data_IF_614310879856
#
_entry.id   IF_614310879856
#
_cell.length_a   1.000
_cell.length_b   1.000
_cell.length_c   1.000
_cell.angle_alpha   90.00
_cell.angle_beta   90.00
_cell.angle_gamma   90.00
#
_symmetry.space_group_name_H-M   'P 1'
#
loop_
_entity.id
_entity.type
_entity.pdbx_description
1 polymer ?
#
# COMPACT_ATOMS: atom_id res chain seq x y z
N UNK A 1 21.26 18.03 68.02
CA UNK A 1 22.02 19.17 66.81
C UNK A 1 21.03 17.83 65.63
N UNK A 2 20.48 18.83 65.25
CA UNK A 2 20.05 18.66 63.54
C UNK A 2 19.03 16.99 62.96
N UNK A 3 17.98 17.08 62.86
CA UNK A 3 17.48 16.12 62.25
C UNK A 3 17.11 16.95 60.83
N UNK A 4 17.24 16.28 59.64
CA UNK A 4 16.88 16.78 58.22
C UNK A 4 17.24 15.73 57.03
N UNK A 5 16.83 15.87 56.14
CA UNK A 5 15.55 14.92 55.88
C UNK A 5 15.41 14.04 54.61
N UNK A 6 14.50 13.01 54.71
CA UNK A 6 13.20 12.79 53.32
C UNK A 6 13.88 12.24 52.13
N UNK A 7 13.54 11.05 52.07
CA UNK A 7 12.80 10.66 50.59
C UNK A 7 13.80 10.88 49.61
N UNK A 8 14.75 10.56 49.35
CA UNK A 8 15.54 10.84 47.73
C UNK A 8 14.66 9.83 46.72
N UNK A 9 13.47 9.99 46.17
CA UNK A 9 13.00 10.24 44.88
C UNK A 9 13.98 9.36 43.90
N UNK A 10 13.66 7.83 43.99
CA UNK A 10 14.28 6.49 43.51
C UNK A 10 12.77 5.58 43.26
N UNK A 11 11.82 6.18 44.03
CA UNK A 11 10.57 5.61 43.49
C UNK A 11 9.94 5.80 42.34
N UNK A 12 10.41 6.07 41.48
CA UNK A 12 9.41 6.38 40.05
C UNK A 12 9.72 5.55 38.99
N UNK A 13 9.82 4.27 39.11
CA UNK A 13 9.57 3.09 38.63
C UNK A 13 8.24 2.67 38.26
N UNK A 14 7.42 4.00 37.44
CA UNK A 14 6.48 3.19 36.73
C UNK A 14 6.80 3.47 34.99
N UNK A 15 6.98 2.22 34.69
CA UNK A 15 6.75 1.91 33.57
C UNK A 15 5.31 2.80 32.88
N UNK A 16 5.99 3.48 31.63
CA UNK A 16 5.12 4.26 31.11
C UNK A 16 5.51 3.42 29.53
N UNK A 17 5.68 2.21 29.55
CA UNK A 17 5.58 2.05 28.34
C UNK A 17 4.16 1.95 27.41
N UNK A 18 4.12 2.94 26.25
CA UNK A 18 2.79 3.26 25.35
C UNK A 18 3.14 3.72 24.37
N UNK A 19 3.72 3.13 23.06
CA UNK A 19 3.34 3.77 21.77
C UNK A 19 4.13 5.03 21.33
N UNK A 20 5.14 5.17 20.93
CA UNK A 20 5.05 5.66 19.87
C UNK A 20 4.89 5.20 18.45
N UNK A 21 3.61 5.07 17.51
CA UNK A 21 3.30 4.46 16.98
C UNK A 21 3.99 4.29 15.68
N UNK A 22 4.05 3.47 14.77
CA UNK A 22 4.71 3.11 13.50
C UNK A 22 4.28 3.93 12.82
N UNK A 23 4.23 4.87 12.62
CA UNK A 23 3.96 5.81 11.31
C UNK A 23 4.57 5.55 10.31
N UNK A 24 4.35 4.18 9.89
CA UNK A 24 5.42 3.96 8.73
C UNK A 24 4.36 2.77 8.26
N UNK A 25 2.80 3.18 8.25
CA UNK A 25 2.10 2.24 7.62
C UNK A 25 2.69 2.91 5.76
N UNK A 26 3.96 2.16 5.12
CA UNK A 26 3.95 1.69 4.05
C UNK A 26 2.73 1.09 4.12
N UNK A 27 1.62 1.64 2.91
CA UNK A 27 0.55 1.73 2.40
C UNK A 27 1.05 -0.18 1.70
N UNK A 28 1.41 -0.64 1.93
CA UNK A 28 1.82 -2.60 1.21
C UNK A 28 0.65 -2.37 -0.18
N UNK A 29 0.91 -2.00 -1.51
CA UNK A 29 0.87 -2.12 -2.43
C UNK A 29 0.83 -3.46 -2.80
N UNK A 30 -0.34 -4.06 -2.85
CA UNK A 30 -0.65 -5.55 -2.98
C UNK A 30 0.54 -5.99 -4.13
N UNK A 31 1.25 -5.67 -4.61
CA UNK A 31 2.43 -6.36 -5.43
C UNK A 31 3.33 -4.95 -4.25
N UNK A 32 4.61 -5.89 -3.85
CA UNK A 32 5.82 -5.08 -3.15
C UNK A 32 7.04 -5.50 -4.21
N UNK A 33 7.48 -4.91 -4.89
CA UNK A 33 8.67 -4.75 -5.92
C UNK A 33 10.08 -4.84 -5.16
N UNK A 34 10.57 -4.46 -3.46
CA UNK A 34 11.47 -3.93 -3.21
C UNK A 34 11.96 -6.20 -2.61
N UNK A 35 12.77 -6.69 -3.85
CA UNK A 35 13.25 -7.78 -3.47
C UNK A 35 13.45 -8.69 -2.09
N UNK A 36 13.15 -7.79 -0.46
CA UNK A 36 13.74 -8.37 0.33
C UNK A 36 11.95 -8.74 0.81
N UNK A 37 11.03 -7.99 0.19
CA UNK A 37 9.19 -8.32 0.35
C UNK A 37 8.58 -9.13 -0.39
N UNK A 38 9.42 -9.41 -1.13
CA UNK A 38 9.20 -10.37 -3.00
C UNK A 38 8.23 -11.91 -2.39
N UNK A 39 6.76 -12.14 -2.68
CA UNK A 39 6.30 -13.27 -2.34
C UNK A 39 7.64 -14.81 -3.03
N UNK A 40 7.16 -15.32 -2.23
CA UNK A 40 8.08 -16.85 -2.65
C UNK A 40 7.19 -17.26 -3.79
N UNK A 41 6.44 -17.09 -3.92
CA UNK A 41 5.41 -17.41 -5.36
C UNK A 41 4.62 -15.92 -6.14
N UNK A 42 5.45 -15.59 -6.91
CA UNK A 42 5.12 -14.12 -7.66
C UNK A 42 4.71 -14.76 -8.91
N UNK A 43 3.29 -13.80 -9.48
CA UNK A 43 2.86 -13.92 -10.75
C UNK A 43 3.71 -13.71 -11.70
N UNK A 44 3.55 -14.59 -13.43
CA UNK A 44 4.13 -13.87 -13.86
C UNK A 44 3.90 -11.87 -14.36
N UNK A 45 2.62 -11.92 -14.35
CA UNK A 45 2.36 -10.23 -14.15
C UNK A 45 3.22 -9.55 -12.72
N UNK A 46 3.38 -10.09 -11.83
CA UNK A 46 4.08 -9.18 -10.90
C UNK A 46 5.35 -9.17 -10.85
N UNK A 47 6.29 -10.05 -11.27
CA UNK A 47 7.65 -10.32 -12.30
C UNK A 47 7.63 -8.83 -13.32
N UNK A 48 6.80 -8.97 -13.87
CA UNK A 48 6.42 -7.99 -14.92
C UNK A 48 6.53 -6.25 -14.71
N UNK A 49 5.73 -6.16 -13.30
CA UNK A 49 5.71 -5.41 -13.02
C UNK A 49 6.51 -4.47 -12.23
N UNK A 50 7.13 -5.32 -11.21
CA UNK A 50 8.90 -4.89 -11.01
C UNK A 50 10.05 -4.87 -11.98
N UNK A 51 10.10 -5.85 -12.99
CA UNK A 51 11.41 -5.49 -13.65
C UNK A 51 11.20 -4.57 -14.63
N UNK A 52 10.31 -3.33 -14.61
CA UNK A 52 10.58 -2.17 -15.38
C UNK A 52 10.15 -0.79 -14.26
N UNK A 53 10.76 -0.27 -14.20
CA UNK A 53 10.81 1.25 -13.70
C UNK A 53 8.88 1.83 -14.59
N UNK A 54 8.84 1.42 -15.74
CA UNK A 54 7.52 1.83 -16.04
C UNK A 54 6.36 1.55 -15.82
N UNK A 55 6.16 0.16 -15.30
CA UNK A 55 4.97 -0.93 -14.73
C UNK A 55 5.19 -0.62 -13.75
N UNK A 56 6.59 -0.81 -12.31
CA UNK A 56 6.49 -0.29 -10.79
C UNK A 56 5.51 0.52 -11.01
N UNK A 57 6.37 2.13 -11.50
CA UNK A 57 5.24 3.49 -10.96
C UNK A 57 4.44 3.36 -11.47
N UNK A 58 4.13 2.93 -12.44
CA UNK A 58 2.99 2.74 -13.12
C UNK A 58 1.18 2.18 -12.03
N UNK A 59 1.91 1.20 -11.61
CA UNK A 59 1.42 0.50 -10.48
C UNK A 59 0.78 1.30 -9.50
N UNK A 60 2.00 1.67 -8.62
CA UNK A 60 1.83 2.17 -7.72
C UNK A 60 0.80 3.81 -7.97
N UNK A 61 0.67 4.46 -9.22
CA UNK A 61 -0.19 5.01 -9.47
C UNK A 61 -1.69 4.98 -9.82
N UNK A 62 -1.48 3.36 -9.92
CA UNK A 62 -3.38 2.92 -10.18
C UNK A 62 -3.46 2.54 -8.66
N UNK A 63 -2.62 2.19 -7.66
CA UNK A 63 -3.30 1.93 -6.69
C UNK A 63 -3.63 2.83 -5.91
N UNK A 64 -2.41 3.82 -5.80
CA UNK A 64 -3.16 5.33 -5.23
C UNK A 64 -4.12 5.85 -5.83
N UNK A 65 -4.58 5.51 -6.65
CA UNK A 65 -5.79 6.25 -7.43
C UNK A 65 -7.29 5.38 -7.06
N UNK A 66 -6.88 4.00 -7.08
CA UNK A 66 -8.41 2.86 -6.53
C UNK A 66 -8.02 3.36 -5.00
N UNK A 67 -7.23 3.71 -4.30
CA UNK A 67 -7.49 4.24 -2.58
C UNK A 67 -8.36 5.03 -2.57
N UNK A 68 -8.12 6.11 -3.46
CA UNK A 68 -8.89 7.76 -3.64
C UNK A 68 -10.13 7.53 -4.00
N UNK A 69 -10.32 6.57 -4.82
CA UNK A 69 -12.12 6.33 -5.53
C UNK A 69 -12.36 5.90 -4.85
N UNK A 70 -12.24 4.62 -4.14
CA UNK A 70 -12.70 3.82 -2.79
C UNK A 70 -13.01 4.77 -2.06
N UNK A 71 -12.08 5.32 -1.31
CA UNK A 71 -12.53 6.75 -0.33
C UNK A 71 -13.72 7.10 -0.74
N UNK A 72 -13.72 7.93 -2.16
CA UNK A 72 -14.65 8.77 -2.07
C UNK A 72 -15.79 7.74 -2.56
N UNK A 73 -16.32 6.67 -2.44
CA UNK A 73 -17.47 5.62 -2.91
C UNK A 73 -17.81 5.36 -4.39
N UNK A 74 -16.74 6.08 -5.24
CA UNK A 74 -17.10 6.27 -6.67
C UNK A 74 -16.60 4.34 -7.13
N UNK A 75 -15.85 3.90 -6.99
CA UNK A 75 -15.30 2.72 -7.03
C UNK A 75 -16.13 1.66 -5.48
N UNK A 76 -16.37 0.36 -5.78
CA UNK A 76 -15.76 -1.10 -5.38
C UNK A 76 -14.63 -1.34 -4.67
N UNK A 77 -14.25 -2.56 -3.34
CA UNK A 77 -13.76 -3.41 -3.64
C UNK A 77 -13.65 -4.82 -4.62
N UNK A 78 -14.73 -4.45 -5.17
CA UNK A 78 -15.15 -5.49 -6.32
C UNK A 78 -14.64 -5.13 -7.69
N UNK A 79 -14.16 -3.82 -7.86
CA UNK A 79 -14.07 -3.28 -8.87
C UNK A 79 -12.10 -3.11 -8.80
N UNK A 80 -11.58 -3.03 -7.97
CA UNK A 80 -10.54 -3.27 -7.88
C UNK A 80 -10.01 -5.19 -7.78
N UNK A 81 -10.71 -5.61 -7.70
CA UNK A 81 -10.70 -7.22 -7.39
C UNK A 81 -10.51 -7.72 -9.10
N UNK A 82 -11.60 -6.93 -9.91
CA UNK A 82 -11.34 -7.34 -11.11
C UNK A 82 -10.63 -6.76 -11.71
N UNK A 83 -10.19 -5.05 -11.66
CA UNK A 83 -8.68 -4.83 -12.04
C UNK A 83 -7.68 -5.86 -12.11
N UNK A 84 -7.54 -6.26 -10.63
CA UNK A 84 -5.87 -7.28 -10.31
C UNK A 84 -6.31 -8.58 -10.85
N UNK A 85 -7.48 -8.99 -10.86
CA UNK A 85 -7.80 -10.29 -11.70
C UNK A 85 -7.21 -10.03 -13.40
N UNK A 86 -8.17 -9.49 -14.26
CA UNK A 86 -7.22 -9.09 -15.07
C UNK A 86 -5.68 -9.32 -15.20
N UNK A 87 -5.26 -8.13 -14.49
CA UNK A 87 -3.51 -8.10 -14.39
C UNK A 87 -2.56 -9.42 -14.39
N UNK A 88 -3.41 -10.73 -13.48
CA UNK A 88 -2.53 -11.30 -12.98
C UNK A 88 -2.86 -12.31 -14.11
N UNK A 89 -3.94 -12.69 -14.82
CA UNK A 89 -3.85 -12.89 -16.20
C UNK A 89 -2.73 -12.86 -16.89
N UNK A 90 -2.61 -11.45 -17.42
CA UNK A 90 -0.97 -11.23 -18.02
C UNK A 90 0.34 -11.94 -17.94
N UNK A 91 0.91 -12.35 -19.05
CA UNK A 91 2.10 -12.79 -19.53
C UNK A 91 2.99 -12.42 -19.96
N UNK A 92 2.78 -10.85 -20.61
CA UNK A 92 3.36 -9.91 -21.38
C UNK A 92 3.39 -8.41 -21.00
N UNK A 93 4.24 -7.57 -21.02
CA UNK A 93 4.25 -6.33 -20.96
C UNK A 93 2.82 -5.54 -21.84
N UNK A 94 2.80 -6.18 -23.11
CA UNK A 94 1.45 -5.98 -24.00
C UNK A 94 0.87 -6.01 -23.43
N UNK A 95 0.21 -6.98 -22.66
CA UNK A 95 -1.04 -6.63 -21.56
C UNK A 95 -1.10 -6.45 -21.06
N UNK A 96 -0.07 -6.31 -19.84
CA UNK A 96 -0.40 -5.81 -18.80
C UNK A 96 -0.60 -3.72 -18.56
N UNK A 97 0.48 -3.42 -20.00
CA UNK A 97 -0.20 -2.02 -20.05
C UNK A 97 -1.14 -1.84 -21.17
N UNK A 98 -1.79 -2.76 -21.76
CA UNK A 98 -3.21 -2.64 -22.11
C UNK A 98 -4.22 -2.96 -20.82
N UNK A 99 -4.41 -3.44 -19.76
CA UNK A 99 -5.05 -3.44 -18.53
C UNK A 99 -4.84 -2.22 -17.89
N UNK A 100 -3.69 -1.17 -17.56
CA UNK A 100 -3.64 -0.50 -17.14
C UNK A 100 -4.26 0.84 -17.62
N UNK A 101 -3.70 0.72 -19.16
CA UNK A 101 -4.65 1.84 -19.90
C UNK A 101 -6.33 1.40 -19.57
N UNK A 102 -7.12 0.58 -19.90
CA UNK A 102 -8.50 0.54 -19.42
C UNK A 102 -8.52 0.69 -17.69
N UNK A 103 -7.90 0.51 -16.94
CA UNK A 103 -8.45 0.88 -15.58
C UNK A 103 -8.44 2.52 -15.88
N UNK A 104 -7.29 2.99 -16.40
CA UNK A 104 -6.97 4.83 -16.89
C UNK A 104 -8.17 4.91 -17.39
N UNK A 105 -8.96 4.36 -18.17
CA UNK A 105 -10.20 5.38 -18.48
C UNK A 105 -11.13 4.81 -17.67
N UNK A 106 -11.80 3.47 -17.02
CA UNK A 106 -12.88 3.04 -16.34
C UNK A 106 -12.53 4.36 -15.11
N UNK A 107 -11.14 4.58 -14.25
CA UNK A 107 -11.21 5.30 -13.45
C UNK A 107 -11.38 7.13 -13.83
N UNK A 108 -11.07 7.46 -15.18
CA UNK A 108 -11.65 8.71 -15.25
C UNK A 108 -13.22 8.62 -15.50
N UNK A 109 -13.87 7.66 -15.77
CA UNK A 109 -15.37 7.68 -15.91
C UNK A 109 -16.10 7.80 -14.65
N UNK A 110 -15.42 6.55 -14.00
CA UNK A 110 -15.75 6.81 -12.08
C UNK A 110 -15.99 8.20 -11.29
N UNK A 111 -15.04 8.77 -12.23
CA UNK A 111 -14.71 10.52 -11.14
C UNK A 111 -15.84 11.41 -11.93
N UNK A 112 -15.89 11.34 -13.47
CA UNK A 112 -16.93 11.53 -14.00
C UNK A 112 -18.57 11.61 -14.07
N UNK A 113 -18.85 10.63 -12.51
CA UNK A 113 -20.48 9.92 -12.40
C UNK A 113 -20.75 11.31 -11.41
N UNK A 114 -21.40 11.68 -11.27
CA UNK A 114 -22.03 13.08 -10.60
C UNK A 114 -22.95 11.89 -9.05
#
# INVERSE_FOLDING_TARGET
>A
MNRCPSLSLLARLCVVAAGLLSLGSARATDIDCDPSARPAVATQAQRLVCESALFSMGYQRIYADQQRLLKAGAITDADIAAFRNKRDRCDTAACLDAVFREWRTFAAQARARP
#
